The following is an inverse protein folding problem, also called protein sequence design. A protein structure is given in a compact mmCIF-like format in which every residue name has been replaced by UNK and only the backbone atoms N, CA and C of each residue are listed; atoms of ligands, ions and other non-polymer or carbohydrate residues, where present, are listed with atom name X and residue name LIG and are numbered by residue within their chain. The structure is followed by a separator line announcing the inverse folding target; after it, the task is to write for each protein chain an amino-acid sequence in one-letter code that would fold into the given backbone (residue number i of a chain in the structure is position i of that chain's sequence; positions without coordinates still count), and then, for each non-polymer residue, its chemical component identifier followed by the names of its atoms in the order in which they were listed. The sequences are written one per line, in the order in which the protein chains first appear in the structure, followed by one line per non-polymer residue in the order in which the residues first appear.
data_IF_425255216977
#
_entry.id   IF_425255216977
#
_cell.length_a   1.000
_cell.length_b   1.000
_cell.length_c   1.000
_cell.angle_alpha   90.00
_cell.angle_beta   90.00
_cell.angle_gamma   90.00
#
_symmetry.space_group_name_H-M   'P 1'
#
loop_
_entity.id
_entity.type
_entity.pdbx_description
1 polymer ?
#
# COMPACT_ATOMS: atom_id res chain seq x y z
N UNK A 1 7.53 2.31 22.53
CA UNK A 1 6.39 2.82 21.69
C UNK A 1 5.05 3.09 23.43
N UNK A 2 4.40 4.43 23.53
CA UNK A 2 3.48 4.64 24.83
C UNK A 2 2.73 3.81 24.59
N UNK A 3 1.91 3.23 25.55
CA UNK A 3 0.60 2.51 25.32
C UNK A 3 -0.68 3.06 25.48
N UNK A 4 -0.57 4.29 25.63
CA UNK A 4 -1.92 5.63 25.26
C UNK A 4 -1.56 5.47 23.80
N UNK A 5 -0.89 5.79 23.12
CA UNK A 5 -0.94 6.04 21.50
C UNK A 5 -1.51 4.66 20.68
N UNK A 6 -1.02 3.52 21.57
CA UNK A 6 -1.30 2.05 20.80
C UNK A 6 -3.10 2.07 20.72
N UNK A 7 -3.09 2.10 22.20
CA UNK A 7 -4.59 2.05 22.32
C UNK A 7 -5.59 2.96 21.84
N UNK A 8 -5.14 4.32 21.43
CA UNK A 8 -6.06 5.34 20.30
C UNK A 8 -6.00 5.03 18.81
N UNK A 9 -5.00 4.44 18.41
CA UNK A 9 -4.89 4.01 17.47
C UNK A 9 -5.58 2.93 16.73
N UNK A 10 -5.84 1.78 18.27
CA UNK A 10 -6.79 0.29 18.02
C UNK A 10 -8.02 0.93 18.02
N UNK A 11 -8.09 1.59 18.56
CA UNK A 11 -9.84 2.18 18.89
C UNK A 11 -10.30 3.07 17.36
N UNK A 12 -9.31 3.94 16.80
CA UNK A 12 -9.93 4.44 15.48
C UNK A 12 -9.82 3.34 14.30
N UNK A 13 -8.71 2.47 14.35
CA UNK A 13 -8.88 1.74 13.59
C UNK A 13 -10.18 0.73 13.69
N UNK A 14 -10.64 0.22 14.94
CA UNK A 14 -12.22 -0.29 15.17
C UNK A 14 -13.33 0.46 14.76
N UNK A 15 -13.10 1.78 15.04
CA UNK A 15 -14.11 2.71 14.54
C UNK A 15 -13.93 2.78 13.03
N UNK A 16 -13.27 2.52 12.42
CA UNK A 16 -13.10 3.17 10.49
C UNK A 16 -13.76 1.19 9.81
N UNK A 17 -13.18 0.36 10.53
CA UNK A 17 -13.51 -0.80 10.23
C UNK A 17 -15.11 -0.86 10.28
N UNK A 18 -15.90 -1.40 11.79
CA UNK A 18 -17.08 -1.21 11.63
C UNK A 18 -17.33 -0.28 10.70
N UNK A 19 -17.40 1.21 10.76
CA UNK A 19 -17.93 1.74 9.59
C UNK A 19 -17.97 1.09 8.35
N UNK A 20 -17.02 0.55 7.87
CA UNK A 20 -16.88 0.02 6.27
C UNK A 20 -17.28 -1.18 6.28
N UNK A 21 -17.75 -1.78 7.71
CA UNK A 21 -18.48 -2.94 7.53
C UNK A 21 -20.32 -2.35 7.24
N UNK A 22 -20.34 -1.25 7.79
CA UNK A 22 -22.12 -0.49 7.80
C UNK A 22 -22.02 0.22 6.36
N UNK A 23 -21.18 0.75 5.62
CA UNK A 23 -21.39 1.45 4.50
C UNK A 23 -20.48 1.13 3.62
N UNK A 24 -21.27 1.33 2.68
CA UNK A 24 -19.89 0.51 1.43
C UNK A 24 -19.48 2.24 0.06
N UNK A 25 -20.66 3.13 0.43
CA UNK A 25 -20.85 4.60 -0.44
C UNK A 25 -19.26 5.35 0.30
N UNK A 26 -18.34 4.68 0.39
CA UNK A 26 -16.66 5.71 0.87
C UNK A 26 -15.60 5.03 0.83
N UNK A 27 -15.24 5.27 0.52
CA UNK A 27 -13.36 4.66 0.46
C UNK A 27 -13.04 4.36 1.99
N UNK A 28 -12.31 3.13 1.67
CA UNK A 28 -11.59 2.69 2.73
C UNK A 28 -10.03 3.08 2.87
N UNK A 29 -9.62 3.08 1.59
CA UNK A 29 -8.19 2.96 1.42
C UNK A 29 -7.70 3.97 0.07
N UNK A 30 -7.32 5.37 0.22
CA UNK A 30 -6.81 6.12 -1.07
C UNK A 30 -5.44 6.18 -0.66
N UNK A 31 -4.45 5.81 -2.28
CA UNK A 31 -3.59 6.34 -2.13
C UNK A 31 -3.34 7.75 -2.70
N UNK A 32 -2.64 8.52 -2.38
CA UNK A 32 -2.29 9.85 -2.61
C UNK A 32 -1.31 10.28 -3.21
N UNK A 33 -0.44 10.66 -4.30
CA UNK A 33 0.74 11.26 -4.65
C UNK A 33 0.97 12.10 -4.46
N UNK A 34 1.57 12.96 -3.54
CA UNK A 34 1.79 14.37 -3.32
C UNK A 34 3.12 14.84 -4.51
N UNK A 35 3.87 13.78 -4.34
CA UNK A 35 5.06 14.41 -5.21
C UNK A 35 5.57 13.02 -6.41
N UNK A 36 5.73 13.23 -7.33
CA UNK A 36 6.20 11.76 -8.69
C UNK A 36 7.70 11.95 -8.50
N UNK A 37 8.40 12.92 -7.71
CA UNK A 37 10.05 12.96 -7.95
C UNK A 37 10.51 12.49 -7.02
N UNK A 38 11.19 10.90 -7.26
CA UNK A 38 11.96 10.13 -6.39
C UNK A 38 13.63 10.45 -6.69
N UNK A 39 13.75 9.80 -5.24
CA UNK A 39 15.60 9.58 -5.50
C UNK A 39 16.13 8.94 -5.67
N UNK A 40 15.71 7.74 -6.14
CA UNK A 40 15.99 6.43 -6.16
C UNK A 40 15.40 6.31 -8.04
N UNK A 41 15.83 5.24 -8.61
CA UNK A 41 15.15 4.54 -10.05
C UNK A 41 14.78 3.23 -9.59
N UNK A 42 14.02 2.47 -9.77
CA UNK A 42 13.78 1.03 -9.69
C UNK A 42 13.62 0.88 -10.88
N UNK A 43 14.48 -0.23 -11.66
CA UNK A 43 14.07 -0.25 -13.07
C UNK A 43 12.61 -1.01 -13.50
N UNK A 44 11.44 -1.45 -12.33
CA UNK A 44 10.50 -2.18 -12.43
C UNK A 44 9.17 -1.11 -12.11
N UNK A 45 9.79 0.12 -11.79
CA UNK A 45 8.71 1.44 -11.28
C UNK A 45 8.05 2.34 -12.36
N UNK A 46 7.22 2.32 -12.45
CA UNK A 46 6.50 3.31 -13.14
C UNK A 46 5.68 4.85 -12.49
N UNK A 47 5.88 4.97 -11.66
CA UNK A 47 5.54 5.86 -10.49
C UNK A 47 6.15 6.93 -10.04
N UNK A 48 7.06 6.93 -11.08
CA UNK A 48 8.46 8.08 -10.72
C UNK A 48 8.70 9.12 -12.02
N UNK A 49 9.20 9.91 -11.62
CA UNK A 49 10.25 10.82 -12.16
C UNK A 49 11.83 11.47 -11.69
N UNK A 50 12.23 11.98 -12.27
CA UNK A 50 13.45 12.82 -11.41
C UNK A 50 13.20 14.73 -11.49
N UNK A 51 12.08 14.73 -11.82
CA UNK A 51 12.61 16.59 -12.17
C UNK A 51 11.06 17.07 -11.77
N UNK A 52 9.97 16.19 -11.25
CA UNK A 52 8.15 17.32 -11.07
C UNK A 52 8.83 17.81 -9.55
N UNK A 53 8.09 18.62 -9.20
CA UNK A 53 8.07 19.25 -7.87
C UNK A 53 7.44 18.85 -7.16
N UNK A 54 6.93 18.77 -5.89
CA UNK A 54 6.10 18.81 -5.24
C UNK A 54 5.03 19.23 -5.38
N UNK A 55 3.44 19.07 -5.49
CA UNK A 55 2.18 18.77 -5.87
C UNK A 55 1.92 20.29 -4.44
N UNK A 56 1.55 21.58 -4.72
CA UNK A 56 1.60 22.60 -4.27
C UNK A 56 0.57 22.07 -2.83
N UNK A 57 0.93 22.60 -1.48
CA UNK A 57 0.50 22.19 -0.23
C UNK A 57 -1.12 22.74 -0.58
N UNK A 58 -1.74 24.32 -0.47
CA UNK A 58 -3.37 24.04 -0.72
C UNK A 58 -3.75 23.23 -1.79
N UNK A 59 -3.25 22.75 -3.24
CA UNK A 59 -4.14 21.58 -3.35
C UNK A 59 -3.94 20.36 -3.03
N UNK A 60 -3.34 20.17 -2.11
CA UNK A 60 -2.97 18.80 -1.39
C UNK A 60 -4.15 18.71 -0.60
N UNK A 61 -3.93 20.09 0.63
CA UNK A 61 -5.28 20.37 1.40
C UNK A 61 -6.59 20.26 1.02
N UNK A 62 -6.81 20.96 -0.32
CA UNK A 62 -7.96 20.93 -0.50
C UNK A 62 -8.31 19.57 -1.19
N UNK A 63 -7.61 18.77 -1.70
CA UNK A 63 -7.94 17.13 -2.02
C UNK A 63 -7.84 16.19 -0.66
N UNK A 64 -6.91 16.51 0.18
CA UNK A 64 -7.46 15.97 1.47
C UNK A 64 -8.88 16.35 2.29
N UNK A 65 -9.83 17.40 2.19
CA UNK A 65 -10.56 18.00 2.78
C UNK A 65 -11.45 16.82 1.67
N UNK A 66 -11.32 16.99 0.51
CA UNK A 66 -12.68 16.51 -0.38
C UNK A 66 -12.58 14.62 -0.24
N UNK A 67 -11.20 14.01 0.21
CA UNK A 67 -11.53 12.99 0.37
C UNK A 67 -12.16 12.34 1.72
N UNK A 68 -11.94 13.30 2.88
CA UNK A 68 -12.46 13.46 4.41
C UNK A 68 -14.33 13.56 3.91
N UNK A 69 -14.75 14.52 3.20
CA UNK A 69 -16.12 14.64 2.78
C UNK A 69 -16.76 13.46 2.26
N UNK A 70 -15.92 12.40 1.41
CA UNK A 70 -16.20 11.13 0.52
C UNK A 70 -15.99 10.45 1.67
N UNK A 71 -16.25 10.34 3.23
CA UNK A 71 -16.17 9.63 4.44
C UNK A 71 -14.65 8.85 4.51
N UNK A 72 -13.72 9.21 3.41
CA UNK A 72 -12.24 7.93 3.49
C UNK A 72 -11.61 7.89 4.85
N UNK A 73 -11.34 6.52 4.55
CA UNK A 73 -11.32 6.03 6.62
C UNK A 73 -9.83 6.26 6.82
N UNK A 74 -9.08 5.95 5.34
CA UNK A 74 -7.20 5.66 5.49
C UNK A 74 -6.93 6.64 4.50
N UNK A 75 -6.09 7.26 4.14
CA UNK A 75 -5.42 8.07 3.32
C UNK A 75 -3.58 8.15 3.52
N UNK A 76 -2.98 7.10 2.23
CA UNK A 76 -1.68 6.55 2.23
C UNK A 76 -0.96 7.78 1.16
N UNK A 77 0.11 8.50 1.08
CA UNK A 77 0.99 9.36 1.10
C UNK A 77 1.74 7.61 -0.17
N UNK A 78 1.98 8.01 -1.36
CA UNK A 78 2.85 7.02 -2.11
C UNK A 78 3.06 7.85 -3.13
N UNK A 79 3.81 6.97 -4.30
CA UNK A 79 4.22 7.83 -5.73
C UNK A 79 5.65 7.89 -6.01
N UNK A 80 5.98 9.06 -6.26
CA UNK A 80 7.51 8.65 -5.67
C UNK A 80 8.42 8.44 -4.90
N UNK A 81 9.16 9.72 -4.59
CA UNK A 81 9.63 9.42 -2.89
C UNK A 81 8.81 10.73 -1.83
N UNK A 82 7.52 10.17 -1.59
CA UNK A 82 6.58 11.47 -0.39
C UNK A 82 7.95 11.90 0.85
N UNK A 83 8.53 11.46 1.05
CA UNK A 83 9.59 12.10 1.95
C UNK A 83 10.18 13.01 1.26
N UNK A 84 10.30 13.48 0.16
CA UNK A 84 10.92 14.92 -0.53
C UNK A 84 9.71 15.76 -0.48
N UNK A 85 8.52 15.74 -0.17
CA UNK A 85 7.91 16.49 0.12
C UNK A 85 7.79 17.17 0.75
N UNK A 86 8.16 19.32 1.24
CA UNK A 86 8.50 19.85 2.29
C UNK A 86 8.00 20.05 3.29
N UNK A 87 6.66 19.50 2.70
CA UNK A 87 5.16 19.91 3.93
C UNK A 87 4.15 18.95 4.46
N UNK A 88 5.00 17.31 4.42
CA UNK A 88 4.31 16.08 4.31
C UNK A 88 3.66 16.05 5.56
N UNK A 89 4.71 16.59 6.69
CA UNK A 89 4.03 16.65 7.86
C UNK A 89 2.68 17.43 8.34
N UNK A 90 2.68 18.34 7.87
CA UNK A 90 1.29 19.43 8.00
C UNK A 90 0.14 18.44 6.69
N UNK A 91 0.66 18.04 6.00
CA UNK A 91 -0.61 17.00 4.99
C UNK A 91 -1.27 15.66 6.26
N UNK A 92 0.04 14.75 6.79
CA UNK A 92 0.03 14.16 8.11
C UNK A 92 -0.90 14.74 8.53
N UNK A 93 -1.00 15.84 9.11
CA UNK A 93 -1.14 16.54 10.77
C UNK A 93 -3.11 17.02 9.90
N UNK A 94 -3.15 17.00 8.82
CA UNK A 94 -4.36 17.24 8.32
C UNK A 94 -5.12 16.39 7.77
N UNK A 95 -4.71 15.04 7.54
CA UNK A 95 -5.43 13.64 7.37
C UNK A 95 -6.12 13.23 8.69
N UNK A 96 -4.95 13.82 9.87
CA UNK A 96 -5.29 13.23 11.24
C UNK A 96 -6.38 14.26 11.85
N UNK A 97 -6.25 15.22 11.38
CA UNK A 97 -7.83 16.30 11.72
C UNK A 97 -9.21 16.00 11.57
N UNK A 98 -9.11 15.43 10.50
CA UNK A 98 -10.68 15.11 10.07
C UNK A 98 -10.97 13.24 10.46
N UNK A 99 -10.19 13.24 11.32
CA UNK A 99 -10.66 11.54 12.00
C UNK A 99 -9.84 10.43 11.05
N UNK A 100 -9.12 10.62 10.03
CA UNK A 100 -8.66 9.80 9.31
C UNK A 100 -7.21 8.99 9.63
N UNK A 101 -7.17 7.79 8.78
CA UNK A 101 -6.12 7.59 9.63
C UNK A 101 -4.88 7.52 8.20
N UNK A 102 -3.54 8.19 8.79
CA UNK A 102 -2.39 8.55 8.05
C UNK A 102 -1.74 7.53 7.48
N UNK A 103 -1.07 6.68 6.54
CA UNK A 103 -0.16 5.62 6.11
C UNK A 103 0.64 6.92 5.14
N UNK A 104 1.95 5.77 5.26
CA UNK A 104 3.07 6.56 4.10
C UNK A 104 3.95 5.24 3.90
N UNK A 105 4.00 5.40 2.58
CA UNK A 105 4.86 4.35 1.45
C UNK A 105 6.46 4.94 1.07
N UNK A 106 7.61 4.38 1.55
CA UNK A 106 8.94 5.09 1.44
C UNK A 106 9.72 4.32 1.28
N UNK A 107 10.77 4.52 0.38
CA UNK A 107 11.96 4.16 -0.20
C UNK A 107 12.84 3.62 1.10
N UNK A 108 12.67 4.50 2.12
CA UNK A 108 13.13 4.54 3.91
C UNK A 108 14.62 5.39 3.50
N UNK A 109 14.94 5.55 2.26
CA UNK A 109 16.62 5.98 2.67
C UNK A 109 16.83 7.43 3.00
N UNK A 110 15.40 8.18 3.31
CA UNK A 110 15.24 9.61 3.80
C UNK A 110 15.25 9.18 5.78
N UNK A 111 14.33 8.11 5.69
CA UNK A 111 14.82 8.04 7.50
C UNK A 111 15.76 8.27 8.24
N UNK A 112 15.80 8.87 9.47
CA UNK A 112 16.74 9.14 10.00
C UNK A 112 15.86 9.18 11.63
N UNK A 113 16.71 9.22 12.80
CA UNK A 113 15.93 9.61 13.92
C UNK A 113 15.41 11.22 14.28
N UNK A 114 15.59 12.13 13.27
CA UNK A 114 15.08 13.42 13.29
C UNK A 114 13.53 12.88 12.91
N UNK A 115 14.11 12.27 11.41
CA UNK A 115 12.63 12.63 10.28
C UNK A 115 11.82 11.52 11.06
N UNK A 116 11.93 10.38 11.74
CA UNK A 116 11.25 9.72 12.78
C UNK A 116 10.28 9.83 13.74
N UNK A 117 11.04 11.33 14.70
CA UNK A 117 10.42 12.04 15.61
C UNK A 117 9.24 12.97 15.22
N UNK A 118 9.81 13.14 13.94
CA UNK A 118 8.96 14.47 12.89
C UNK A 118 7.77 13.55 12.46
N UNK A 119 7.76 12.69 11.92
CA UNK A 119 6.32 11.72 11.48
C UNK A 119 5.31 11.61 12.54
N UNK A 120 5.93 11.33 13.54
CA UNK A 120 5.30 10.79 15.19
C UNK A 120 4.52 11.70 15.04
N UNK A 121 5.33 13.08 15.43
CA UNK A 121 4.78 14.35 15.77
C UNK A 121 3.34 14.96 14.87
N UNK A 122 3.62 14.40 13.67
CA UNK A 122 2.53 14.68 12.70
C UNK A 122 1.63 13.51 13.01
N UNK A 123 1.46 12.14 13.77
CA UNK A 123 0.53 11.53 14.14
C UNK A 123 0.25 10.69 13.12
N UNK A 124 1.96 10.08 12.30
CA UNK A 124 1.37 8.78 11.76
C UNK A 124 1.01 7.64 12.20
N UNK A 125 0.31 7.26 11.20
CA UNK A 125 -0.44 6.02 12.05
C UNK A 125 0.35 4.58 11.62
N UNK A 126 0.79 4.68 9.98
CA UNK A 126 1.54 3.16 9.64
C UNK A 126 2.57 4.15 8.54
N UNK A 127 3.50 3.27 8.66
CA UNK A 127 4.62 3.15 7.18
C UNK A 127 4.56 1.81 6.72
N UNK A 128 5.06 2.00 5.59
CA UNK A 128 5.63 0.62 4.59
C UNK A 128 6.92 1.35 4.07
N UNK A 129 7.45 0.28 3.83
CA UNK A 129 9.19 0.12 3.64
C UNK A 129 9.09 -1.32 2.42
N UNK A 130 9.53 -0.54 0.76
CA UNK A 130 9.71 -1.56 0.24
C UNK A 130 11.08 -2.10 0.14
N UNK A 131 11.45 -3.34 0.39
CA UNK A 131 13.27 -3.98 0.16
C UNK A 131 12.82 -5.30 -0.28
N UNK A 132 13.68 -4.71 -1.51
CA UNK A 132 13.68 -5.65 -2.66
C UNK A 132 14.89 -6.88 -2.42
N UNK A 133 15.62 -6.63 -2.16
CA UNK A 133 17.37 -7.38 -2.46
C UNK A 133 18.09 -7.23 -0.84
N UNK A 134 18.57 -8.08 -0.97
CA UNK A 134 19.76 -7.85 0.39
C UNK A 134 21.27 -6.85 -0.18
N UNK A 135 21.48 -7.25 -1.05
CA UNK A 135 22.47 -6.48 -1.78
C UNK A 135 21.86 -5.56 -2.89
N UNK A 136 22.47 -4.01 -2.98
CA UNK A 136 21.60 -3.26 -3.98
C UNK A 136 22.30 -3.91 -5.49
N UNK A 137 21.45 -3.66 -6.60
CA UNK A 137 21.66 -4.15 -8.07
C UNK A 137 20.97 -2.98 -8.60
N UNK A 138 21.21 -3.41 -10.25
CA UNK A 138 20.39 -2.45 -11.32
C UNK A 138 19.43 -2.64 -11.49
N UNK A 139 17.79 -3.51 -10.77
CA UNK A 139 16.80 -3.48 -10.94
C UNK A 139 16.39 -2.58 -9.79
N UNK A 140 16.97 -2.67 -8.83
CA UNK A 140 16.57 -2.02 -7.03
C UNK A 140 17.46 -1.96 -6.49
N UNK A 141 17.74 0.08 -5.95
CA UNK A 141 18.17 -0.13 -4.61
C UNK A 141 18.32 -0.20 -3.48
N UNK A 142 16.73 -0.33 -3.29
CA UNK A 142 15.74 -0.70 -2.08
C UNK A 142 16.54 -1.93 -1.37
N UNK A 143 18.07 -1.82 -0.99
CA UNK A 143 18.71 -3.14 -0.33
C UNK A 143 18.56 -3.13 0.83
N UNK A 144 18.51 -4.13 1.98
CA UNK A 144 18.56 -4.79 3.26
C UNK A 144 20.15 -3.99 3.39
N UNK A 145 21.22 -4.02 2.93
CA UNK A 145 22.34 -3.26 3.35
C UNK A 145 22.12 -2.03 3.83
N UNK A 146 22.15 -1.51 2.70
CA UNK A 146 21.58 -0.03 2.45
C UNK A 146 20.62 0.53 3.85
N UNK A 147 19.30 -0.32 3.94
CA UNK A 147 18.49 0.20 5.13
C UNK A 147 18.56 -0.50 6.13
N UNK A 148 18.96 -1.28 6.48
CA UNK A 148 19.19 -2.11 7.72
C UNK A 148 19.51 -0.63 9.33
N UNK A 149 20.45 -0.05 9.09
CA UNK A 149 20.70 1.22 9.89
C UNK A 149 19.15 2.04 10.01
N UNK A 150 18.43 1.78 8.93
CA UNK A 150 17.21 2.71 8.81
C UNK A 150 16.02 2.37 9.91
N UNK A 151 16.45 0.65 9.55
CA UNK A 151 15.50 0.16 10.58
C UNK A 151 15.38 -0.02 12.09
N UNK A 152 16.80 0.07 11.95
CA UNK A 152 17.41 0.01 13.72
C UNK A 152 16.64 1.29 14.23
N UNK A 153 16.92 2.37 13.39
CA UNK A 153 16.33 3.86 13.70
C UNK A 153 15.25 3.84 13.90
N UNK A 154 13.84 3.13 12.99
CA UNK A 154 12.92 3.16 13.23
C UNK A 154 12.42 2.14 14.35
N UNK A 155 13.11 0.48 14.83
CA UNK A 155 12.81 -0.05 16.24
C UNK A 155 12.74 1.19 17.43
N UNK A 156 13.98 1.84 17.06
CA UNK A 156 14.49 3.00 19.05
C UNK A 156 13.82 4.00 18.79
N UNK A 157 12.91 4.46 17.75
CA UNK A 157 11.85 5.82 17.61
C UNK A 157 10.85 5.65 17.06
N UNK A 158 10.33 4.85 16.09
CA UNK A 158 8.71 5.28 15.71
C UNK A 158 7.95 4.38 16.48
N UNK A 159 6.85 5.96 17.04
CA UNK A 159 5.43 5.48 17.06
C UNK A 159 4.39 5.07 16.78
N UNK A 160 4.62 4.67 15.58
CA UNK A 160 3.79 4.24 14.59
C UNK A 160 4.14 3.36 14.05
N UNK A 161 3.24 2.22 13.19
CA UNK A 161 3.46 0.72 12.72
C UNK A 161 4.08 0.49 11.72
N UNK A 162 4.92 -0.58 11.64
CA UNK A 162 6.19 -0.49 10.59
C UNK A 162 5.59 -1.81 10.17
N UNK A 163 5.81 -1.74 8.71
CA UNK A 163 5.27 -2.81 7.96
C UNK A 163 6.72 -2.78 6.64
N UNK A 164 7.06 -3.85 6.31
CA UNK A 164 8.57 -4.29 5.71
C UNK A 164 8.22 -5.26 4.43
N UNK A 165 7.82 -4.58 3.12
CA UNK A 165 7.06 -5.33 2.01
C UNK A 165 8.43 -5.58 1.05
N UNK A 166 8.82 -7.10 1.26
CA UNK A 166 9.38 -8.07 0.45
C UNK A 166 8.77 -7.77 -0.94
N UNK A 167 9.54 -8.61 -2.20
CA UNK A 167 9.44 -8.71 -3.51
C UNK A 167 9.70 -10.18 -3.85
N UNK A 168 8.95 -10.80 -4.76
CA UNK A 168 9.17 -12.25 -5.63
C UNK A 168 8.84 -11.68 -6.51
N UNK A 169 9.13 -12.38 -7.97
CA UNK A 169 8.81 -11.95 -9.36
C UNK A 169 9.33 -10.75 -9.84
N UNK A 170 8.63 -10.02 -11.20
CA UNK A 170 9.60 -8.95 -11.66
C UNK A 170 11.00 -8.50 -11.87
N UNK A 171 11.83 -9.64 -12.24
CA UNK A 171 13.03 -9.39 -12.24
C UNK A 171 14.23 -9.42 -11.46
N UNK A 172 13.78 -9.83 -9.97
CA UNK A 172 14.18 -10.17 -8.59
C UNK A 172 15.26 -11.27 -8.91
N UNK A 173 16.88 -10.79 -8.26
CA UNK A 173 17.83 -11.76 -8.81
C UNK A 173 17.82 -12.95 -8.05
N UNK A 174 17.70 -12.56 -6.88
CA UNK A 174 18.23 -13.57 -6.00
C UNK A 174 16.66 -13.99 -4.60
N UNK A 175 15.87 -14.74 -5.31
CA UNK A 175 14.60 -15.38 -4.11
C UNK A 175 14.55 -15.12 -2.96
N UNK A 176 16.11 -15.89 -2.62
CA UNK A 176 16.47 -15.80 -1.18
C UNK A 176 16.55 -15.00 -0.58
N UNK A 177 16.93 -13.50 -0.80
CA UNK A 177 16.66 -12.27 -0.33
C UNK A 177 15.18 -11.76 0.56
N UNK A 178 14.10 -12.42 -0.16
CA UNK A 178 12.99 -12.16 0.19
C UNK A 178 12.67 -12.56 1.94
N UNK A 179 13.45 -14.26 2.06
CA UNK A 179 13.46 -15.27 3.57
C UNK A 179 14.70 -13.82 4.46
N UNK A 180 15.44 -14.26 4.13
CA UNK A 180 16.57 -12.76 4.73
C UNK A 180 15.73 -11.49 5.43
N UNK A 181 15.09 -10.35 4.21
CA UNK A 181 14.52 -9.39 4.18
C UNK A 181 13.33 -9.88 5.86
N UNK A 182 12.61 -10.40 5.26
CA UNK A 182 11.13 -11.07 6.42
C UNK A 182 12.12 -11.56 7.96
N UNK A 183 12.95 -12.42 8.04
CA UNK A 183 13.86 -12.65 9.10
C UNK A 183 13.88 -12.26 9.53
N UNK A 184 14.83 -10.61 9.24
CA UNK A 184 15.43 -9.79 9.78
C UNK A 184 14.10 -8.54 10.31
N UNK A 185 13.11 -8.17 9.34
CA UNK A 185 12.16 -7.01 9.78
C UNK A 185 11.46 -8.10 11.15
N UNK A 186 11.24 -9.17 11.33
CA UNK A 186 11.10 -9.74 12.27
C UNK A 186 11.35 -9.49 13.81
N UNK A 187 13.29 -9.78 13.71
CA UNK A 187 14.01 -9.70 15.13
C UNK A 187 13.86 -8.55 14.60
N UNK A 188 13.76 -7.03 14.38
CA UNK A 188 13.24 -6.08 14.66
C UNK A 188 12.02 -5.83 15.28
N UNK A 189 10.80 -6.69 15.32
CA UNK A 189 9.44 -6.46 15.60
C UNK A 189 8.54 -5.95 15.20
N UNK A 190 9.04 -5.72 13.37
CA UNK A 190 8.40 -4.94 12.18
C UNK A 190 7.21 -6.57 12.02
N UNK A 191 5.98 -5.96 11.19
CA UNK A 191 5.37 -6.89 10.60
C UNK A 191 5.93 -7.06 9.06
N UNK A 192 5.54 -7.69 8.38
CA UNK A 192 6.09 -7.96 7.64
C UNK A 192 4.98 -8.44 6.45
N UNK A 193 5.20 -8.31 5.01
CA UNK A 193 4.88 -8.69 3.84
C UNK A 193 5.22 -9.03 2.74
N UNK A 194 4.79 -9.71 1.27
CA UNK A 194 5.12 -10.43 0.69
C UNK A 194 4.54 -9.68 -1.00
N UNK A 195 5.10 -8.52 -1.80
CA UNK A 195 4.56 -8.74 -3.20
C UNK A 195 4.81 -9.70 -3.97
N UNK A 196 3.92 -10.01 -5.14
CA UNK A 196 4.64 -10.74 -6.24
C UNK A 196 4.07 -9.73 -7.57
N UNK A 197 5.40 -9.04 -7.74
CA UNK A 197 5.66 -7.55 -8.90
C UNK A 197 5.46 -8.47 -10.07
N UNK A 198 5.28 -7.69 -11.61
CA UNK A 198 5.21 -7.92 -12.42
C UNK A 198 6.49 -7.42 -12.93
N UNK A 199 6.81 -7.63 -14.64
CA UNK A 199 7.93 -7.11 -14.73
C UNK A 199 7.57 -5.64 -15.30
N UNK A 200 8.66 -4.94 -16.55
CA UNK A 200 8.75 -3.97 -16.34
C UNK A 200 8.66 -3.32 -17.49
N UNK A 201 7.24 -4.53 -17.90
CA UNK A 201 6.41 -4.70 -19.46
C UNK A 201 4.55 -4.58 -18.96
N UNK A 202 5.06 -4.43 -17.27
CA UNK A 202 3.48 -5.28 -16.50
C UNK A 202 2.51 -6.37 -16.59
N UNK A 203 3.78 -7.34 -16.99
CA UNK A 203 3.57 -8.73 -17.24
C UNK A 203 3.67 -9.48 -16.03
N UNK A 204 2.66 -10.45 -15.48
CA UNK A 204 2.57 -11.15 -14.68
C UNK A 204 3.44 -12.22 -14.68
N UNK A 205 4.68 -12.80 -14.42
CA UNK A 205 4.86 -14.34 -15.06
C UNK A 205 4.87 -15.26 -13.54
N UNK A 206 4.59 -16.80 -14.45
CA UNK A 206 4.48 -17.67 -13.36
C UNK A 206 6.00 -17.92 -12.63
N UNK A 207 5.92 -17.95 -10.86
CA UNK A 207 7.12 -18.30 -10.53
C UNK A 207 7.82 -19.27 -10.99
N UNK A 208 8.85 -19.60 -10.51
CA UNK A 208 9.82 -20.83 -11.13
C UNK A 208 9.65 -21.32 -9.00
N UNK A 209 9.74 -23.07 -9.15
CA UNK A 209 9.38 -23.71 -8.19
C UNK A 209 10.24 -23.18 -6.81
N UNK A 210 11.26 -22.78 -7.30
CA UNK A 210 12.60 -21.92 -5.97
C UNK A 210 11.70 -20.43 -5.27
N UNK A 211 10.83 -19.97 -5.87
CA UNK A 211 10.26 -18.37 -5.66
C UNK A 211 9.02 -18.86 -5.09
N UNK A 212 8.23 -20.34 -5.34
CA UNK A 212 7.11 -20.43 -5.13
C UNK A 212 7.61 -21.39 -3.18
N UNK A 213 8.65 -22.18 -3.19
CA UNK A 213 9.50 -22.90 -1.83
C UNK A 213 9.40 -21.22 -0.80
N UNK A 214 10.03 -20.48 -1.69
CA UNK A 214 10.51 -19.15 -0.96
C UNK A 214 8.53 -18.50 -0.19
N UNK A 215 7.70 -17.90 -0.96
CA UNK A 215 6.34 -17.56 -0.82
C UNK A 215 6.12 -18.69 -0.01
N UNK A 216 5.71 -19.86 -0.23
CA UNK A 216 5.17 -20.39 1.02
C UNK A 216 5.71 -20.82 2.51
N UNK A 217 7.00 -20.10 2.45
CA UNK A 217 8.06 -20.41 3.56
C UNK A 217 7.59 -19.08 4.34
N UNK A 218 8.02 -17.95 3.69
CA UNK A 218 7.68 -16.43 4.18
C UNK A 218 6.49 -16.05 4.62
N UNK A 219 5.35 -17.00 3.24
CA UNK A 219 3.65 -16.54 3.81
C UNK A 219 3.39 -17.39 5.41
N UNK A 220 3.76 -18.47 5.86
CA UNK A 220 3.64 -18.92 6.79
C UNK A 220 4.36 -18.57 7.34
N UNK A 221 5.11 -17.70 7.56
CA UNK A 221 6.15 -17.33 8.92
C UNK A 221 5.60 -15.37 9.11
N UNK A 222 4.32 -15.30 8.30
CA UNK A 222 3.48 -13.52 8.21
C UNK A 222 2.64 -14.01 9.20
N UNK A 223 3.09 -14.55 10.70
CA UNK A 223 2.08 -14.31 12.17
C UNK A 223 2.35 -13.36 13.08
N UNK A 224 2.23 -12.40 13.24
CA UNK A 224 1.40 -11.31 14.15
C UNK A 224 0.14 -11.92 14.49
N UNK A 225 -0.71 -12.27 16.06
CA UNK A 225 -1.86 -12.37 16.15
C UNK A 225 -3.02 -12.06 15.16
N UNK A 226 -2.86 -10.06 14.97
CA UNK A 226 -3.96 -9.87 14.57
C UNK A 226 -3.84 -9.63 12.95
N UNK A 227 -2.82 -9.70 12.41
CA UNK A 227 -2.05 -9.50 10.64
C UNK A 227 -2.35 -11.03 10.40
N UNK A 228 -2.44 -12.33 11.16
CA UNK A 228 -2.48 -13.68 11.12
C UNK A 228 -3.97 -14.15 10.82
N UNK A 229 -4.82 -13.13 11.61
CA UNK A 229 -6.38 -13.07 11.41
C UNK A 229 -6.59 -12.47 10.26
N UNK A 230 -6.07 -11.01 9.88
CA UNK A 230 -5.98 -10.13 8.63
C UNK A 230 -5.87 -10.75 7.17
N UNK A 231 -5.47 -11.44 7.45
CA UNK A 231 -4.51 -12.36 6.32
C UNK A 231 -5.33 -13.80 6.15
N UNK A 232 -5.71 -14.44 7.28
CA UNK A 232 -6.93 -15.45 7.29
C UNK A 232 -8.34 -14.90 6.30
N UNK A 233 -8.59 -13.54 7.33
CA UNK A 233 -10.06 -13.25 7.29
C UNK A 233 -10.15 -12.82 5.28
N UNK A 234 -9.09 -12.58 5.21
CA UNK A 234 -8.85 -11.29 3.82
C UNK A 234 -8.54 -12.40 2.82
N UNK A 235 -8.36 -13.74 2.99
CA UNK A 235 -7.83 -14.45 2.08
C UNK A 235 -6.83 -14.34 1.12
N UNK A 236 -5.66 -13.15 1.53
CA UNK A 236 -4.85 -12.76 0.61
C UNK A 236 -3.84 -14.13 0.38
N UNK A 237 -3.31 -14.65 1.08
CA UNK A 237 -2.48 -15.67 1.17
C UNK A 237 -2.85 -16.65 0.13
N UNK A 238 -4.45 -16.87 0.06
CA UNK A 238 -4.46 -17.93 -1.10
C UNK A 238 -4.43 -17.32 -2.62
N UNK A 239 -5.07 -16.05 -2.82
CA UNK A 239 -4.60 -15.19 -4.05
C UNK A 239 -3.19 -14.70 -4.44
N UNK A 240 -2.34 -14.56 -3.34
CA UNK A 240 -1.43 -14.31 -3.89
C UNK A 240 -0.14 -16.17 -4.64
N UNK A 241 -1.10 -16.99 -3.99
CA UNK A 241 -0.66 -18.72 -3.90
C UNK A 241 -1.49 -18.88 -5.43
N UNK A 242 -2.29 -17.98 -5.80
CA UNK A 242 -2.65 -18.30 -7.47
C UNK A 242 -1.81 -17.80 -8.24
N UNK A 243 -1.54 -16.45 -7.97
CA UNK A 243 -0.48 -15.48 -8.77
C UNK A 243 0.70 -16.52 -8.92
N UNK A 244 1.09 -16.92 -8.19
CA UNK A 244 2.33 -17.74 -8.34
C UNK A 244 2.46 -18.89 -8.76
N UNK A 245 1.34 -19.19 -8.86
CA UNK A 245 0.67 -20.68 -10.14
C UNK A 245 0.13 -20.52 -11.33
N UNK A 246 0.64 -19.21 -11.33
CA UNK A 246 -0.08 -18.60 -12.56
C UNK A 246 -1.50 -18.63 -13.18
N UNK A 247 -2.26 -18.87 -11.58
CA UNK A 247 -4.04 -18.96 -11.62
C UNK A 247 -4.81 -17.41 -11.60
N UNK A 248 -5.67 -17.55 -12.26
CA UNK A 248 -6.66 -16.53 -11.83
C UNK A 248 -7.02 -16.55 -11.05
N UNK A 249 -7.58 -15.40 -10.30
CA UNK A 249 -8.02 -15.29 -9.15
C UNK A 249 -9.60 -14.81 -9.24
N UNK A 250 -11.11 -15.34 -8.48
CA UNK A 250 -12.10 -14.94 -9.06
C UNK A 250 -12.61 -13.89 -7.63
N UNK A 251 -12.75 -12.75 -7.80
CA UNK A 251 -12.69 -12.01 -6.86
C UNK A 251 -13.29 -10.77 -7.57
N UNK A 252 -14.44 -9.75 -6.85
CA UNK A 252 -14.88 -8.26 -7.16
C UNK A 252 -13.64 -7.93 -6.65
N UNK A 253 -13.19 -6.73 -7.35
CA UNK A 253 -12.28 -5.51 -7.33
C UNK A 253 -13.00 -4.51 -7.08
N UNK A 254 -13.46 -3.67 -5.99
CA UNK A 254 -13.67 -2.67 -5.43
C UNK A 254 -12.52 -1.62 -5.90
N UNK A 255 -11.97 -1.38 -6.83
CA UNK A 255 -11.58 0.02 -7.05
C UNK A 255 -12.25 0.73 -7.65
N UNK A 256 -11.98 1.73 -7.78
CA UNK A 256 -12.64 3.06 -7.77
C UNK A 256 -13.79 3.53 -7.12
N UNK A 257 -13.90 2.60 -6.04
CA UNK A 257 -15.60 2.69 -4.83
C UNK A 257 -14.30 2.30 -3.15
N UNK A 258 -14.16 1.27 -2.90
CA UNK A 258 -13.51 1.03 -1.75
C UNK A 258 -11.80 1.41 -1.48
N UNK A 259 -11.25 0.95 -2.86
CA UNK A 259 -9.75 1.95 -2.96
C UNK A 259 -9.74 3.19 -4.05
N UNK A 260 -9.06 4.15 -3.95
CA UNK A 260 -8.94 5.35 -4.90
C UNK A 260 -7.41 5.38 -5.29
N UNK A 261 -7.06 5.62 -6.24
CA UNK A 261 -5.45 5.84 -6.46
C UNK A 261 -5.71 7.28 -7.09
N UNK A 262 -5.42 8.57 -5.76
CA UNK A 262 -5.01 10.25 -6.91
C UNK A 262 -3.24 10.70 -6.68
N UNK A 263 -3.29 10.69 -8.20
CA UNK A 263 -2.01 11.04 -9.30
C UNK A 263 -1.91 12.41 -8.77
N UNK A 264 -0.70 12.30 -9.06
CA UNK A 264 0.23 14.11 -9.07
C UNK A 264 -0.87 14.96 -9.65
N UNK A 265 -1.46 14.73 -10.72
CA UNK A 265 -2.26 15.71 -11.42
C UNK A 265 -4.40 15.66 -10.76
N UNK A 266 -4.30 14.56 -9.62
CA UNK A 266 -5.36 14.75 -9.13
C UNK A 266 -6.19 14.50 -9.74
N UNK A 267 -5.79 13.25 -10.57
CA UNK A 267 -7.02 12.70 -11.55
C UNK A 267 -7.26 11.29 -10.41
N UNK A 268 -8.52 10.58 -10.16
CA UNK A 268 -8.84 9.66 -9.77
C UNK A 268 -8.96 8.52 -10.94
N UNK A 269 -8.02 7.61 -10.03
CA UNK A 269 -7.67 6.18 -11.07
C UNK A 269 -7.96 5.04 -10.11
N UNK A 270 -8.18 3.51 -10.93
CA UNK A 270 -8.53 2.30 -9.86
C UNK A 270 -7.61 2.03 -9.31
N UNK A 271 -6.13 2.30 -9.57
CA UNK A 271 -4.94 1.88 -8.71
C UNK A 271 -3.52 2.52 -10.11
N UNK A 272 -2.61 1.80 -9.44
CA UNK A 272 -1.25 2.55 -9.88
C UNK A 272 -0.81 2.12 -11.25
N UNK A 273 -1.34 0.51 -11.49
CA UNK A 273 -1.09 -0.26 -12.58
C UNK A 273 -2.50 0.60 -13.38
N UNK A 274 -3.71 0.67 -13.17
CA UNK A 274 -4.96 1.31 -14.11
C UNK A 274 -4.80 2.95 -14.02
N UNK A 275 -3.53 3.43 -14.32
CA UNK A 275 -3.60 5.13 -14.55
C UNK A 275 -4.17 5.29 -15.80
N UNK A 276 -5.23 6.80 -15.49
CA UNK A 276 -5.68 6.68 -16.44
C UNK A 276 -7.09 6.39 -16.40
N UNK A 277 -7.85 5.51 -15.90
CA UNK A 277 -9.11 4.94 -15.61
C UNK A 277 -9.57 4.89 -14.02
N UNK A 278 -10.29 6.16 -13.69
CA UNK A 278 -11.55 6.32 -14.75
C UNK A 278 -11.21 7.86 -15.38
N UNK A 279 -9.51 8.06 -14.76
CA UNK A 279 -8.89 9.42 -15.07
C UNK A 279 -10.08 10.81 -14.76
N UNK A 280 -10.89 10.71 -13.45
CA UNK A 280 -12.10 11.61 -13.19
C UNK A 280 -11.12 12.49 -12.16
N UNK A 281 -11.19 13.66 -12.74
CA UNK A 281 -10.70 14.81 -11.34
C UNK A 281 -11.21 14.84 -10.19
N UNK A 282 -10.27 14.50 -8.99
CA UNK A 282 -10.91 14.64 -7.96
C UNK A 282 -12.12 15.21 -6.87
N UNK A 283 -12.00 16.74 -7.32
CA UNK A 283 -12.96 17.54 -7.01
C UNK A 283 -14.46 17.52 -7.53
N UNK A 284 -14.23 16.40 -8.71
CA UNK A 284 -15.81 16.13 -9.51
C UNK A 284 -15.97 14.47 -9.20
N UNK A 285 -15.20 13.88 -8.67
CA UNK A 285 -15.38 12.64 -7.76
C UNK A 285 -16.45 12.20 -6.40
N UNK A 286 -17.84 12.12 -6.96
CA UNK A 286 -19.01 11.76 -5.73
C UNK A 286 -19.27 10.20 -5.38
N UNK A 287 -19.78 10.93 -4.17
CA UNK A 287 -20.59 8.79 -3.82
C UNK A 287 -20.95 8.26 -4.97
N UNK A 288 -21.83 8.97 -6.06
CA UNK A 288 -22.54 8.40 -7.12
C UNK A 288 -21.36 7.75 -7.87
N UNK A 289 -20.28 8.38 -8.09
CA UNK A 289 -19.50 7.25 -8.64
C UNK A 289 -18.53 6.11 -7.95
N UNK A 290 -18.46 6.46 -6.37
CA UNK A 290 -18.30 5.26 -5.26
C UNK A 290 -19.58 4.23 -5.71
N UNK A 291 -20.55 4.40 -5.71
CA UNK A 291 -21.66 3.56 -5.80
C UNK A 291 -21.77 3.07 -7.09
N UNK A 292 -21.44 3.40 -8.31
CA UNK A 292 -21.56 2.45 -9.62
C UNK A 292 -20.47 1.91 -9.98
N UNK A 293 -19.31 2.40 -9.22
CA UNK A 293 -18.23 1.55 -9.32
C UNK A 293 -18.16 0.26 -8.49
N UNK A 294 -18.23 0.60 -7.20
CA UNK A 294 -18.87 -0.66 -6.33
C UNK A 294 -18.84 -1.92 -7.40
N UNK A 295 -19.63 -2.24 -8.16
CA UNK A 295 -20.09 -3.24 -9.04
C UNK A 295 -19.39 -3.04 -10.37
N UNK A 296 -18.77 -2.16 -10.46
CA UNK A 296 -18.28 -2.25 -11.96
C UNK A 296 -16.97 -2.90 -12.48
N UNK A 297 -17.43 -4.09 -13.29
CA UNK A 297 -16.45 -5.48 -13.18
C UNK A 297 -15.07 -4.23 -13.98
N UNK A 298 -14.06 -5.50 -13.30
CA UNK A 298 -12.45 -4.94 -13.71
C UNK A 298 -11.91 -6.32 -14.44
N UNK A 299 -11.62 -6.19 -15.75
CA UNK A 299 -11.09 -7.39 -16.58
C UNK A 299 -9.77 -7.63 -15.98
N UNK A 300 -8.51 -7.01 -15.32
CA UNK A 300 -7.62 -7.35 -15.02
C UNK A 300 -7.53 -7.69 -13.21
N UNK A 301 -9.10 -8.12 -12.83
CA UNK A 301 -8.74 -8.52 -12.33
C UNK A 301 -8.51 -9.99 -11.18
N UNK A 302 -8.53 -10.90 -12.28
CA UNK A 302 -8.21 -12.32 -12.15
C UNK A 302 -6.42 -11.98 -12.12
N UNK A 303 -5.79 -11.67 -12.75
CA UNK A 303 -4.22 -11.78 -12.41
C UNK A 303 -3.74 -10.47 -12.08
N UNK A 304 -4.50 -9.77 -10.76
CA UNK A 304 -3.86 -8.31 -10.02
C UNK A 304 -3.12 -8.40 -9.24
N UNK A 305 -2.05 -8.00 -9.26
CA UNK A 305 -0.69 -8.09 -8.21
C UNK A 305 -1.00 -6.87 -7.08
N UNK A 306 -2.01 -6.46 -7.19
CA UNK A 306 -1.78 -4.86 -5.95
C UNK A 306 -3.28 -5.33 -5.05
N UNK A 307 -2.06 -6.09 -4.07
CA UNK A 307 -2.62 -6.50 -2.88
C UNK A 307 -3.09 -5.91 -1.85
N UNK A 308 -3.14 -4.51 -1.88
CA UNK A 308 -3.98 -3.49 -1.26
C UNK A 308 -4.98 -3.48 -1.15
N UNK A 309 -5.63 -3.25 -3.01
CA UNK A 309 -6.74 -2.96 -3.49
C UNK A 309 -7.44 -4.60 -3.19
N UNK A 310 -6.98 -5.48 -3.57
CA UNK A 310 -7.98 -6.83 -2.89
C UNK A 310 -7.88 -6.83 -1.43
N UNK A 311 -7.45 -7.11 -0.45
CA UNK A 311 -7.41 -6.97 0.91
C UNK A 311 -8.95 -5.78 1.10
N UNK A 312 -8.92 -4.00 0.76
CA UNK A 312 -10.02 -3.61 0.79
C UNK A 312 -11.03 -4.13 0.35
N UNK A 313 -10.98 -4.49 -1.10
CA UNK A 313 -11.96 -5.10 -1.62
C UNK A 313 -12.76 -6.76 -0.57
N UNK A 314 -11.94 -7.37 -0.43
CA UNK A 314 -12.40 -7.89 0.67
C UNK A 314 -12.84 -8.21 1.70
N UNK A 315 -13.51 -7.13 1.81
CA UNK A 315 -14.18 -6.67 3.06
C UNK A 315 -15.32 -6.65 2.33
N UNK A 316 -15.75 -6.93 1.52
CA UNK A 316 -17.15 -6.67 1.31
C UNK A 316 -17.19 -7.84 -0.12
N UNK A 317 -16.82 -9.04 0.01
CA UNK A 317 -16.74 -10.14 -0.01
C UNK A 317 -18.06 -10.90 -0.08
N UNK A 318 -18.65 -11.03 1.02
CA UNK A 318 -19.76 -11.43 1.41
C UNK A 318 -20.97 -11.01 1.29
N UNK A 319 -21.01 -9.68 0.42
CA UNK A 319 -21.87 -9.15 -0.02
C UNK A 319 -22.57 -9.49 -1.36
N UNK A 320 -21.50 -9.86 -2.15
CA UNK A 320 -21.43 -10.36 -3.12
C UNK A 320 -20.98 -11.97 -3.39
N UNK A 321 -21.30 -13.00 -3.39
CA UNK A 321 -20.67 -13.98 -2.88
C UNK A 321 -20.21 -14.12 -4.55
N UNK A 322 -19.26 -14.51 -5.24
CA UNK A 322 -18.75 -14.43 -6.59
C UNK A 322 -19.44 -15.68 -7.21
N UNK A 323 -20.68 -14.99 -8.28
CA UNK A 323 -21.41 -16.63 -9.11
C UNK A 323 -21.37 -15.18 -10.16
N UNK A 324 -20.07 -14.58 -11.26
CA UNK A 324 -20.24 -14.53 -12.91
C UNK A 324 -19.35 -14.94 -13.34
N UNK A 325 -19.53 -15.36 -14.75
CA UNK A 325 -18.92 -15.32 -15.80
C UNK A 325 -17.87 -14.19 -15.78
N UNK A 326 -16.70 -13.89 -15.66
CA UNK A 326 -15.95 -13.08 -16.26
C UNK A 326 -15.79 -13.74 -18.03
N UNK A 327 -16.50 -12.79 -18.56
CA UNK A 327 -16.16 -13.01 -19.92
C UNK A 327 -14.99 -12.46 -20.34
N UNK A 328 -13.68 -13.08 -20.47
CA UNK A 328 -12.61 -12.78 -21.06
C UNK A 328 -12.87 -12.24 -22.25
#
# INVERSE_FOLDING_TARGET
MSLVSTTSRSVRAGRKFLHGLLDTAHPLLVHVVPIRRCNIDCGYCNEYDKVSPPVPFETMRARIDHLASLGTSVVAFSGGEPLLHPELDDLIRRIRSHGMMAGLITNGFLLGEKRIKQLNDAGLDYLQISIDNVVPDEVSKKSLKTLDPKLAQLKAHAAFQVNINSVLGGGTKNPEDARTINRRARELGFTTSIGIIHDGLGQLKPLGSVEREIYDDVSKQINGTWQAAANIYSGIRDFQANLVDGKPNEWYCRAGARYLYICENGLVHYCSQQRGVPGIPLENYTVDHIRREFDAPKSCAPYCTIGCVHRVSFMDHWRKPQKGEYVL
#
